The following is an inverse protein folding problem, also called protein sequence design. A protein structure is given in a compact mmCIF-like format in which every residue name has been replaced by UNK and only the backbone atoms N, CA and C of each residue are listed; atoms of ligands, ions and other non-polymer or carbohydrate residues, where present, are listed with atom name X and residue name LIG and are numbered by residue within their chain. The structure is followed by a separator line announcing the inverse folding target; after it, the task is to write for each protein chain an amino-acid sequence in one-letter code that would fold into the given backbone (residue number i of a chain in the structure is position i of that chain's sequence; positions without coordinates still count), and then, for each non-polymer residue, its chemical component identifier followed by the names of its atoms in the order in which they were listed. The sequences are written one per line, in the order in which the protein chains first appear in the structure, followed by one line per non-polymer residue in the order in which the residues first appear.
data_IF_202525622170
#
_entry.id   IF_202525622170
#
_cell.length_a   1.000
_cell.length_b   1.000
_cell.length_c   1.000
_cell.angle_alpha   90.00
_cell.angle_beta   90.00
_cell.angle_gamma   90.00
#
_symmetry.space_group_name_H-M   'P 1'
#
loop_
_entity.id
_entity.type
_entity.pdbx_description
1 polymer ?
#
# COMPACT_ATOMS: atom_id res chain seq x y z
N UNK A 1 13.46 10.20 -54.53
CA UNK A 1 13.40 8.73 -53.69
C UNK A 1 12.24 9.32 -52.70
N UNK A 2 11.17 9.49 -52.33
CA UNK A 2 10.18 10.39 -51.72
C UNK A 2 9.85 8.83 -50.55
N UNK A 3 10.46 9.22 -49.48
CA UNK A 3 10.45 8.24 -48.20
C UNK A 3 8.62 8.24 -47.55
N UNK A 4 7.81 6.98 -48.22
CA UNK A 4 6.75 6.87 -47.88
C UNK A 4 6.83 7.07 -46.41
N UNK A 5 5.80 7.63 -45.09
CA UNK A 5 5.92 7.28 -44.01
C UNK A 5 4.90 6.84 -43.64
N UNK A 6 4.11 5.42 -43.41
CA UNK A 6 3.75 4.46 -42.77
C UNK A 6 3.03 4.85 -41.61
N UNK A 7 1.83 5.31 -41.17
CA UNK A 7 1.10 6.01 -40.21
C UNK A 7 0.84 4.61 -40.04
N UNK A 8 1.06 4.46 -38.41
CA UNK A 8 0.73 3.08 -37.60
C UNK A 8 -0.38 3.90 -36.81
N UNK A 9 -2.00 3.20 -37.34
CA UNK A 9 -3.32 3.61 -36.13
C UNK A 9 -2.87 2.26 -35.37
N UNK A 10 -2.73 2.86 -33.63
CA UNK A 10 -2.51 2.10 -32.82
C UNK A 10 -4.41 2.10 -32.16
N UNK A 11 -5.23 1.42 -32.33
CA UNK A 11 -6.04 1.15 -31.94
C UNK A 11 -6.31 1.03 -30.36
N UNK A 12 -6.50 2.26 -29.52
CA UNK A 12 -6.36 2.01 -27.89
C UNK A 12 -8.46 1.69 -27.98
N UNK A 13 -7.79 0.21 -27.30
CA UNK A 13 -9.15 -0.25 -27.05
C UNK A 13 -9.75 0.28 -25.22
N UNK A 14 -10.97 0.85 -25.54
CA UNK A 14 -11.20 1.73 -24.05
C UNK A 14 -11.08 0.35 -22.44
N UNK A 15 -10.58 0.57 -21.64
CA UNK A 15 -10.34 -0.20 -20.50
C UNK A 15 -11.86 -1.00 -20.02
N UNK A 16 -11.37 -1.48 -19.86
CA UNK A 16 -13.03 -2.95 -19.48
C UNK A 16 -13.38 -2.40 -18.11
N UNK A 17 -14.99 -2.23 -17.86
CA UNK A 17 -15.28 -2.24 -16.06
C UNK A 17 -14.54 -2.54 -15.33
N UNK A 18 -14.05 -4.17 -15.78
CA UNK A 18 -13.87 -4.67 -14.42
C UNK A 18 -11.62 -4.28 -14.12
N UNK A 19 -11.04 -3.34 -15.54
CA UNK A 19 -10.16 -2.64 -15.17
C UNK A 19 -10.19 -1.25 -14.55
N UNK A 20 -11.36 -0.59 -14.83
CA UNK A 20 -11.65 0.50 -14.26
C UNK A 20 -11.64 0.71 -12.82
N UNK A 21 -12.54 -0.63 -12.02
CA UNK A 21 -12.74 -1.04 -10.72
C UNK A 21 -11.81 -1.21 -9.83
N UNK A 22 -10.67 -1.72 -10.68
CA UNK A 22 -9.37 -2.26 -10.14
C UNK A 22 -8.16 -0.88 -10.14
N UNK A 23 -8.26 -0.11 -11.30
CA UNK A 23 -7.86 1.70 -11.09
C UNK A 23 -8.60 2.21 -9.85
N UNK A 24 -9.30 2.45 -9.46
CA UNK A 24 -10.05 3.08 -8.33
C UNK A 24 -9.52 2.32 -7.29
N UNK A 25 -10.03 1.25 -7.14
CA UNK A 25 -9.73 0.05 -5.60
C UNK A 25 -7.72 0.80 -5.55
N UNK A 26 -6.95 0.60 -6.54
CA UNK A 26 -5.58 1.25 -6.22
C UNK A 26 -5.45 2.56 -6.03
N UNK A 27 -6.36 3.77 -6.52
CA UNK A 27 -5.86 5.00 -6.29
C UNK A 27 -6.45 5.42 -4.76
N UNK A 28 -7.42 4.44 -4.71
CA UNK A 28 -7.60 4.53 -2.72
C UNK A 28 -7.09 4.31 -1.94
N UNK A 29 -6.17 2.85 -2.13
CA UNK A 29 -6.01 2.18 -1.69
C UNK A 29 -4.12 3.28 -1.53
N UNK A 30 -3.81 4.10 -2.06
CA UNK A 30 -2.74 4.94 -2.41
C UNK A 30 -2.91 6.16 -1.78
N UNK A 31 -4.11 6.78 -1.70
CA UNK A 31 -4.86 7.81 -1.25
C UNK A 31 -4.51 7.40 0.55
N UNK A 32 -5.10 6.42 0.74
CA UNK A 32 -5.51 6.21 2.51
C UNK A 32 -4.40 5.68 2.88
N UNK A 33 -3.32 4.66 1.95
CA UNK A 33 -2.14 4.22 3.48
C UNK A 33 -0.45 4.87 2.92
N UNK A 34 -0.69 5.38 1.75
CA UNK A 34 0.46 5.71 1.02
C UNK A 34 0.97 7.74 1.21
N UNK A 35 0.31 8.23 1.43
CA UNK A 35 0.17 9.86 1.59
C UNK A 35 1.50 10.11 1.97
N UNK A 36 2.22 10.89 1.33
CA UNK A 36 3.62 10.96 1.82
C UNK A 36 3.36 12.08 3.62
N UNK A 37 4.08 11.61 3.78
CA UNK A 37 4.46 12.60 5.44
C UNK A 37 6.10 12.42 5.78
N UNK A 38 7.08 13.57 6.18
CA UNK A 38 7.92 13.81 6.59
C UNK A 38 8.27 12.93 7.55
N UNK A 39 9.15 11.61 7.16
CA UNK A 39 9.64 10.86 8.62
C UNK A 39 11.07 10.82 8.17
N UNK A 40 11.97 11.25 8.97
CA UNK A 40 13.82 11.44 8.22
C UNK A 40 14.16 10.46 9.75
N UNK A 41 15.33 9.42 8.80
CA UNK A 41 15.82 8.34 9.09
C UNK A 41 15.31 7.00 9.26
N UNK A 42 17.11 5.99 9.12
CA UNK A 42 17.11 5.21 8.70
C UNK A 42 16.72 4.06 9.53
N UNK A 43 16.38 2.87 8.87
CA UNK A 43 16.40 1.30 9.38
C UNK A 43 15.64 0.94 10.99
N UNK A 44 14.72 2.10 11.14
CA UNK A 44 13.74 1.93 11.61
C UNK A 44 11.98 2.31 11.47
N UNK A 45 10.71 1.62 11.22
CA UNK A 45 9.82 2.44 10.83
C UNK A 45 9.34 2.77 12.08
N UNK A 46 9.19 4.57 12.30
CA UNK A 46 9.09 5.25 13.54
C UNK A 46 7.06 5.15 12.97
N UNK A 47 6.44 5.18 14.20
CA UNK A 47 5.17 5.54 14.19
C UNK A 47 4.82 7.33 15.07
N UNK A 48 3.84 8.07 14.02
CA UNK A 48 3.91 8.94 14.55
C UNK A 48 3.28 9.15 16.50
N UNK A 49 3.93 10.48 16.78
CA UNK A 49 4.23 10.63 18.23
C UNK A 49 2.36 10.33 18.76
N UNK A 50 1.48 10.64 18.22
CA UNK A 50 -0.02 10.63 18.67
C UNK A 50 -0.42 9.29 18.78
N UNK A 51 0.07 8.27 17.17
CA UNK A 51 -0.45 6.84 17.36
C UNK A 51 0.70 6.30 18.89
N UNK A 52 1.27 6.26 18.87
CA UNK A 52 2.34 5.55 19.57
C UNK A 52 1.66 6.33 21.28
N UNK A 53 0.93 7.19 21.23
CA UNK A 53 0.48 7.65 22.81
C UNK A 53 -0.79 6.90 22.76
N UNK A 54 -1.83 6.75 21.95
CA UNK A 54 -2.98 5.39 22.00
C UNK A 54 -2.66 3.96 22.00
N UNK A 55 -1.82 4.01 21.41
CA UNK A 55 -1.56 2.38 21.34
C UNK A 55 -0.72 1.87 22.80
N UNK A 56 0.13 2.77 23.43
CA UNK A 56 0.71 2.97 24.58
C UNK A 56 0.09 2.71 25.59
N UNK A 57 -1.68 3.73 25.62
CA UNK A 57 -2.47 3.51 26.50
C UNK A 57 -3.30 2.24 26.51
N UNK A 58 -3.27 1.60 24.94
CA UNK A 58 -4.29 0.13 24.88
C UNK A 58 -3.16 -0.38 25.37
N UNK A 59 -2.46 -0.83 25.54
CA UNK A 59 -1.60 -1.90 25.52
C UNK A 59 -1.25 -1.83 27.50
N UNK A 60 -0.70 -0.67 27.76
CA UNK A 60 -0.93 -0.65 29.28
C UNK A 60 -2.57 -0.93 29.69
N UNK A 61 -3.72 -0.19 29.64
CA UNK A 61 -4.74 -0.52 29.72
C UNK A 61 -5.17 -2.22 30.06
N UNK A 62 -4.77 -2.83 28.91
CA UNK A 62 -4.63 -4.17 28.74
C UNK A 62 -4.42 -5.04 29.92
N UNK A 63 -3.17 -4.38 30.20
CA UNK A 63 -2.19 -5.26 31.46
C UNK A 63 -1.73 -6.54 31.87
N UNK A 64 -2.12 -7.15 29.63
CA UNK A 64 -1.97 -8.37 29.43
C UNK A 64 -0.13 -8.61 29.37
N UNK A 65 -0.16 -9.79 30.02
CA UNK A 65 1.29 -10.30 30.05
C UNK A 65 1.64 -10.68 28.59
N UNK A 66 3.28 -10.21 28.14
CA UNK A 66 4.12 -10.71 26.62
C UNK A 66 3.19 -9.53 25.69
N UNK A 67 2.10 -8.25 25.47
CA UNK A 67 1.50 -7.51 24.63
C UNK A 67 2.66 -6.82 24.38
N UNK A 68 3.31 -6.16 23.68
CA UNK A 68 3.65 -4.81 23.86
C UNK A 68 3.63 -4.19 21.97
N UNK A 69 3.33 -2.68 22.23
CA UNK A 69 3.05 -2.13 21.10
C UNK A 69 3.48 -2.62 19.84
N UNK A 70 4.89 -3.53 19.35
CA UNK A 70 5.19 -4.04 18.54
C UNK A 70 4.22 -5.02 18.11
N UNK A 71 4.32 -6.16 19.20
CA UNK A 71 3.60 -6.99 18.98
C UNK A 71 2.00 -6.66 18.36
N UNK A 72 0.96 -5.79 18.90
CA UNK A 72 0.04 -5.21 18.83
C UNK A 72 0.06 -4.32 17.28
N UNK A 73 0.87 -3.70 16.78
CA UNK A 73 1.18 -3.01 15.62
C UNK A 73 1.29 -4.14 14.52
N UNK A 74 2.11 -5.55 14.96
CA UNK A 74 2.09 -6.22 13.99
C UNK A 74 1.35 -6.90 13.74
N UNK A 75 0.18 -7.51 14.86
CA UNK A 75 -0.94 -8.03 14.23
C UNK A 75 -1.91 -7.05 13.66
N UNK A 76 -2.09 -6.10 13.32
CA UNK A 76 -2.42 -4.73 12.82
C UNK A 76 -2.33 -5.38 11.01
N UNK A 77 -0.83 -4.87 11.06
CA UNK A 77 -0.10 -5.39 9.63
C UNK A 77 -0.57 -6.12 9.06
N UNK A 78 -0.60 -7.67 10.00
CA UNK A 78 -0.51 -8.91 9.39
C UNK A 78 -2.27 -8.94 9.01
N UNK A 79 -3.49 -8.28 9.43
CA UNK A 79 -4.33 -8.08 9.23
C UNK A 79 -4.38 -7.33 8.04
N UNK A 80 -3.90 -6.25 7.87
CA UNK A 80 -3.91 -5.62 6.58
C UNK A 80 -3.31 -6.35 5.52
N UNK A 81 -2.84 -6.76 5.77
CA UNK A 81 -2.05 -7.44 4.58
C UNK A 81 -3.25 -8.84 3.79
N UNK A 82 -3.96 -9.72 4.90
CA UNK A 82 -4.63 -10.33 4.16
C UNK A 82 -5.58 -9.43 3.79
N UNK A 83 -6.16 -8.88 4.22
CA UNK A 83 -7.38 -7.62 3.69
C UNK A 83 -7.43 -6.66 2.72
N UNK A 84 -5.58 -6.23 2.24
CA UNK A 84 -5.48 -5.84 0.82
C UNK A 84 -4.09 -6.47 -0.25
N UNK A 85 -4.16 -7.51 0.00
CA UNK A 85 -2.98 -8.32 -0.56
C UNK A 85 -3.13 -7.89 -2.44
N UNK A 86 -4.56 -8.18 -2.69
CA UNK A 86 -4.68 -8.22 -4.56
C UNK A 86 -4.40 -6.98 -4.61
N UNK A 87 -4.75 -5.53 -4.06
CA UNK A 87 -4.58 -4.89 -4.46
C UNK A 87 -2.74 -4.04 -4.09
N UNK A 88 -2.43 -4.51 -3.03
CA UNK A 88 -0.99 -4.44 -2.93
C UNK A 88 -0.01 -4.84 -3.75
N UNK A 89 -0.30 -6.06 -4.14
CA UNK A 89 0.06 -6.50 -5.36
C UNK A 89 0.14 -5.90 -6.41
N UNK A 90 -0.72 -5.15 -6.91
CA UNK A 90 -1.15 -4.52 -8.21
C UNK A 90 0.12 -3.25 -7.81
N UNK A 91 0.12 -2.55 -6.60
CA UNK A 91 0.59 -1.15 -6.35
C UNK A 91 1.92 -1.52 -5.94
N UNK A 92 2.81 -2.71 -5.80
CA UNK A 92 4.43 -2.79 -5.51
C UNK A 92 5.14 -3.58 -6.18
N UNK A 93 4.14 -4.58 -6.72
CA UNK A 93 4.72 -5.34 -8.10
C UNK A 93 5.38 -4.75 -9.08
N UNK A 94 6.65 -4.59 -8.89
CA UNK A 94 7.84 -4.29 -9.74
C UNK A 94 8.21 -5.05 -11.36
N UNK A 95 7.61 -6.21 -11.33
CA UNK A 95 8.00 -6.98 -12.12
C UNK A 95 8.91 -7.84 -12.23
N UNK A 96 9.78 -8.10 -10.83
CA UNK A 96 10.75 -8.60 -10.22
C UNK A 96 11.01 -9.36 -9.09
N UNK A 97 10.26 -9.48 -8.27
CA UNK A 97 9.89 -10.74 -7.71
C UNK A 97 8.24 -10.69 -7.03
N UNK A 98 7.53 -11.17 -6.65
CA UNK A 98 6.64 -10.93 -5.93
C UNK A 98 6.43 -10.63 -4.62
N UNK A 99 5.50 -9.64 -4.35
CA UNK A 99 6.07 -9.05 -2.95
C UNK A 99 5.26 -9.70 -2.21
N UNK A 100 4.80 -11.17 -1.77
CA UNK A 100 4.29 -11.88 -1.02
C UNK A 100 5.36 -13.66 -1.73
#
# INVERSE_FOLDING_TARGET
MTKSRSIVTIAVTAPSEVELRASEARDRYVSQFLSPHEVRSNTKAYLYPEVHAVLSRMVKALGKSGVSIGSYASEILLDHFAHHRSVMQSVFDNGKEPLF
#
